data_IF_200320975651
#
_entry.id   IF_200320975651
#
_cell.length_a   1.000
_cell.length_b   1.000
_cell.length_c   1.000
_cell.angle_alpha   90.00
_cell.angle_beta   90.00
_cell.angle_gamma   90.00
#
_symmetry.space_group_name_H-M   'P 1'
#
loop_
_entity.id
_entity.type
_entity.pdbx_description
1 polymer ?
#
# COMPACT_ATOMS: atom_id res chain seq x y z
N UNK A 1 -61.54 33.79 73.72
CA UNK A 1 -61.68 32.58 73.51
C UNK A 1 -62.96 32.06 72.05
N UNK A 2 -62.12 31.67 71.29
CA UNK A 2 -63.28 31.33 69.72
C UNK A 2 -62.06 30.09 69.33
N UNK A 3 -63.11 29.45 68.66
CA UNK A 3 -62.86 27.74 68.18
C UNK A 3 -62.63 27.54 67.26
N UNK A 4 -62.17 26.50 67.50
CA UNK A 4 -61.05 25.14 66.66
C UNK A 4 -62.43 24.96 65.47
N UNK A 5 -61.68 25.07 64.10
CA UNK A 5 -62.33 24.34 63.24
C UNK A 5 -61.67 23.60 61.57
N UNK A 6 -61.37 22.26 61.82
CA UNK A 6 -60.17 21.69 61.15
C UNK A 6 -60.89 21.64 59.68
N UNK A 7 -60.50 22.38 58.80
CA UNK A 7 -59.94 21.50 57.29
C UNK A 7 -58.98 20.89 56.71
N UNK A 8 -59.12 19.83 56.62
CA UNK A 8 -58.48 18.85 55.76
C UNK A 8 -58.35 19.19 54.53
N UNK A 9 -57.98 19.06 53.88
CA UNK A 9 -57.41 18.65 52.26
C UNK A 9 -56.18 18.30 51.29
N UNK A 10 -56.08 16.70 51.69
CA UNK A 10 -55.37 16.24 50.40
C UNK A 10 -53.51 16.92 50.25
N UNK A 11 -53.08 16.09 50.76
CA UNK A 11 -51.90 15.50 50.00
C UNK A 11 -51.92 15.29 48.43
N UNK A 12 -51.79 16.11 47.69
CA UNK A 12 -51.35 15.52 46.25
C UNK A 12 -49.98 14.97 46.40
N UNK A 13 -49.88 13.20 45.97
CA UNK A 13 -48.38 12.87 46.18
C UNK A 13 -48.18 13.28 44.68
N UNK A 14 -47.50 13.82 44.01
CA UNK A 14 -47.21 13.70 42.37
C UNK A 14 -46.06 12.82 42.56
N UNK A 15 -46.17 11.25 42.29
CA UNK A 15 -45.57 10.77 41.74
C UNK A 15 -45.76 10.62 40.17
N UNK A 16 -44.64 11.25 39.94
CA UNK A 16 -44.47 11.43 38.16
C UNK A 16 -43.54 10.37 37.89
N UNK A 17 -43.35 9.59 37.48
CA UNK A 17 -42.81 8.41 37.12
C UNK A 17 -41.75 8.99 36.34
N UNK A 18 -40.11 8.86 37.11
CA UNK A 18 -38.99 8.08 36.19
C UNK A 18 -39.09 7.60 34.86
N UNK A 19 -39.36 7.46 33.88
CA UNK A 19 -39.30 7.15 32.66
C UNK A 19 -38.04 7.11 32.06
N UNK A 20 -37.06 6.83 32.09
CA UNK A 20 -35.93 6.85 31.80
C UNK A 20 -35.58 6.24 30.33
N UNK A 21 -35.85 7.49 29.62
CA UNK A 21 -35.80 7.35 28.32
C UNK A 21 -34.18 7.01 28.00
N UNK A 22 -34.63 5.76 27.85
CA UNK A 22 -33.21 4.99 27.04
C UNK A 22 -33.11 5.33 25.76
N UNK A 23 -32.51 6.48 25.43
CA UNK A 23 -31.88 7.23 24.49
C UNK A 23 -31.03 6.16 23.59
N UNK A 24 -31.24 5.10 23.22
CA UNK A 24 -30.04 4.32 22.42
C UNK A 24 -28.86 5.78 22.35
N UNK A 25 -27.84 5.49 22.70
CA UNK A 25 -26.66 5.89 22.66
C UNK A 25 -26.08 5.78 21.60
N UNK A 26 -26.53 6.80 19.99
CA UNK A 26 -25.69 6.64 19.01
C UNK A 26 -24.24 6.28 19.25
N UNK A 27 -23.87 5.02 18.93
CA UNK A 27 -22.50 4.71 18.87
C UNK A 27 -21.85 5.31 17.72
N UNK A 28 -20.65 5.92 18.70
CA UNK A 28 -19.70 6.86 17.42
C UNK A 28 -18.69 5.87 16.99
N UNK A 29 -19.16 5.66 15.77
CA UNK A 29 -18.46 4.39 15.00
C UNK A 29 -16.59 4.60 15.31
N UNK A 30 -16.11 4.22 16.20
CA UNK A 30 -14.80 4.41 16.44
C UNK A 30 -13.93 4.43 15.31
N UNK A 31 -13.15 5.68 15.23
CA UNK A 31 -12.25 6.20 14.22
C UNK A 31 -11.18 5.46 14.25
N UNK A 32 -10.87 4.44 13.47
CA UNK A 32 -9.40 3.60 13.30
C UNK A 32 -8.75 4.21 12.47
N UNK A 33 -7.65 4.80 13.08
CA UNK A 33 -6.27 5.22 12.12
C UNK A 33 -5.30 4.12 12.07
N UNK A 34 -5.22 4.24 9.95
CA UNK A 34 -4.49 3.24 9.58
C UNK A 34 -3.09 3.03 9.54
N UNK A 35 -2.38 3.71 10.11
CA UNK A 35 -1.20 4.07 9.90
C UNK A 35 -0.79 4.61 8.42
N UNK A 36 -1.61 4.99 7.58
CA UNK A 36 -1.21 5.72 6.37
C UNK A 36 -1.24 6.85 6.69
N UNK A 37 -0.82 8.18 5.75
CA UNK A 37 -0.63 9.73 6.04
C UNK A 37 -0.35 9.95 4.12
N UNK A 38 -1.62 10.89 3.54
CA UNK A 38 -1.32 10.79 2.25
C UNK A 38 -1.36 12.51 2.98
N UNK A 39 -0.40 13.41 2.03
CA UNK A 39 -0.20 14.79 1.83
C UNK A 39 -0.03 15.51 3.24
N UNK A 40 0.45 14.48 4.21
CA UNK A 40 0.50 14.81 5.87
C UNK A 40 -1.33 14.65 6.32
N UNK A 41 -1.75 13.76 6.21
CA UNK A 41 -3.47 13.45 6.58
C UNK A 41 -3.49 12.43 7.07
N UNK A 42 -3.82 11.92 8.10
CA UNK A 42 -4.08 10.50 8.94
C UNK A 42 -5.14 10.14 7.83
N UNK A 43 -5.08 8.77 7.21
CA UNK A 43 -5.90 7.91 6.74
C UNK A 43 -6.46 7.21 7.44
N UNK A 44 -8.19 7.52 7.92
CA UNK A 44 -8.67 6.49 8.95
C UNK A 44 -9.97 5.97 8.09
N UNK A 45 -10.92 5.25 8.95
CA UNK A 45 -12.25 4.57 8.66
C UNK A 45 -13.00 6.01 7.91
N UNK A 46 -13.19 7.21 8.61
CA UNK A 46 -13.68 8.35 8.43
C UNK A 46 -13.71 8.79 6.46
N UNK A 47 -12.54 8.79 6.12
CA UNK A 47 -11.90 9.28 4.83
C UNK A 47 -11.50 8.49 4.13
N UNK A 48 -11.32 7.16 4.47
CA UNK A 48 -10.40 5.74 3.83
C UNK A 48 -10.82 5.93 1.87
N UNK A 49 -12.21 6.35 1.92
CA UNK A 49 -12.96 5.55 0.60
C UNK A 49 -12.57 6.93 -0.43
N UNK A 50 -12.55 8.26 0.10
CA UNK A 50 -12.51 8.96 -0.73
C UNK A 50 -11.32 10.17 -0.20
N UNK A 51 -9.68 10.38 -0.62
CA UNK A 51 -8.87 11.15 -0.09
C UNK A 51 -8.50 12.33 -0.88
N UNK A 52 -9.51 12.55 -2.26
CA UNK A 52 -9.60 13.47 -3.02
C UNK A 52 -9.60 14.75 -2.37
N UNK A 53 -10.65 14.99 -1.64
CA UNK A 53 -10.78 16.37 -0.37
C UNK A 53 -9.46 16.43 0.14
N UNK A 54 -8.42 16.00 0.77
CA UNK A 54 -7.70 16.84 1.42
C UNK A 54 -6.91 17.53 0.58
N UNK A 55 -6.50 18.86 0.83
CA UNK A 55 -5.54 19.70 0.53
C UNK A 55 -4.41 19.09 -0.38
N UNK A 56 -4.05 19.68 -1.60
CA UNK A 56 -3.09 19.21 -2.63
C UNK A 56 -3.26 17.68 -3.06
N UNK A 57 -4.51 17.37 -3.14
CA UNK A 57 -4.84 16.01 -3.75
C UNK A 57 -6.02 16.17 -5.02
N UNK A 58 -5.64 15.38 -5.85
CA UNK A 58 -6.49 15.26 -6.62
C UNK A 58 -6.94 13.98 -7.68
N UNK A 59 -7.26 13.74 -8.49
CA UNK A 59 -7.57 12.24 -9.43
C UNK A 59 -7.99 11.50 -8.09
N UNK A 60 -8.20 10.22 -8.16
CA UNK A 60 -8.82 8.80 -7.90
C UNK A 60 -8.17 8.73 -6.44
N UNK A 61 -7.74 8.70 -5.43
CA UNK A 61 -7.27 8.58 -4.53
C UNK A 61 -8.02 7.50 -3.50
N UNK A 62 -7.85 6.38 -2.72
CA UNK A 62 -8.48 5.82 -1.98
C UNK A 62 -7.82 4.33 -1.44
N UNK A 63 -7.90 4.37 -0.11
CA UNK A 63 -7.59 3.06 0.77
C UNK A 63 -8.44 1.92 1.23
N UNK A 64 -8.52 0.95 0.79
CA UNK A 64 -9.23 -0.30 0.90
C UNK A 64 -8.48 -0.58 2.19
N UNK A 65 -9.09 -0.79 3.10
CA UNK A 65 -8.25 -1.11 4.93
C UNK A 65 -8.87 -3.04 5.07
N UNK A 66 -9.35 -3.75 4.04
CA UNK A 66 -9.39 -4.90 3.85
C UNK A 66 -8.41 -5.47 3.24
N UNK A 67 -8.74 -5.07 2.17
CA UNK A 67 -7.09 -5.40 1.29
C UNK A 67 -5.65 -5.05 1.37
N UNK A 68 -6.14 -3.92 1.96
CA UNK A 68 -4.39 -3.15 2.60
C UNK A 68 -4.16 -2.55 1.33
N UNK A 69 -4.91 -2.25 0.15
CA UNK A 69 -5.04 -1.33 -1.02
C UNK A 69 -4.84 -0.24 -1.19
N UNK A 70 -4.01 1.36 -0.99
CA UNK A 70 -4.03 2.50 -1.55
C UNK A 70 -4.04 2.35 -2.96
N UNK A 71 -5.60 2.93 -3.93
CA UNK A 71 -5.38 3.08 -5.52
C UNK A 71 -5.18 4.81 -5.28
N UNK A 72 -4.33 4.91 -6.72
CA UNK A 72 -4.05 5.95 -6.87
C UNK A 72 -4.11 5.76 -8.79
N UNK A 73 -5.22 6.84 -8.81
CA UNK A 73 -5.97 6.84 -10.32
C UNK A 73 -5.85 7.82 -10.71
N UNK A 74 -4.75 8.09 -11.78
CA UNK A 74 -4.77 9.88 -12.34
C UNK A 74 -4.59 10.25 -10.99
N UNK A 75 -3.79 10.34 -10.54
CA UNK A 75 -4.00 11.21 -9.06
C UNK A 75 -2.56 11.80 -9.15
N UNK A 76 -3.13 13.26 -8.61
CA UNK A 76 -2.06 14.18 -7.80
C UNK A 76 -2.16 14.23 -6.41
N UNK A 77 -0.56 14.27 -6.11
CA UNK A 77 -0.59 14.93 -4.61
C UNK A 77 1.14 15.57 -4.92
N UNK A 78 0.23 16.95 -4.43
CA UNK A 78 1.53 18.26 -3.70
C UNK A 78 1.40 18.44 -2.42
N UNK A 79 2.75 18.38 -1.78
CA UNK A 79 2.90 18.98 -0.52
C UNK A 79 3.47 20.04 -0.49
N UNK A 80 3.22 20.82 0.15
CA UNK A 80 4.43 22.24 0.88
C UNK A 80 5.01 21.67 2.64
N UNK A 81 6.39 22.43 1.94
CA UNK A 81 6.54 22.08 3.49
C UNK A 81 7.34 20.97 3.40
N UNK A 82 7.78 20.23 4.78
CA UNK A 82 8.73 19.51 5.37
C UNK A 82 7.39 17.77 5.89
N UNK A 83 6.84 17.66 4.05
CA UNK A 83 5.68 16.59 4.44
C UNK A 83 6.20 15.45 3.49
N UNK A 84 5.53 14.20 3.63
CA UNK A 84 5.53 13.43 2.51
C UNK A 84 4.49 13.30 1.70
N UNK A 85 4.38 13.16 0.50
CA UNK A 85 3.05 12.97 -0.42
C UNK A 85 2.33 11.43 -0.19
N UNK A 86 3.32 10.23 0.50
CA UNK A 86 2.94 9.02 1.10
C UNK A 86 3.50 8.63 2.09
N UNK A 87 3.39 8.37 3.23
CA UNK A 87 3.90 7.58 4.30
C UNK A 87 3.13 6.68 4.68
N UNK A 88 3.68 5.37 4.52
CA UNK A 88 3.18 4.13 5.30
C UNK A 88 3.66 3.26 5.95
N UNK A 89 3.20 2.81 7.21
CA UNK A 89 3.63 1.87 8.50
C UNK A 89 2.59 0.68 8.62
N UNK A 90 1.98 -0.03 7.10
CA UNK A 90 1.27 -0.82 6.86
C UNK A 90 1.94 -1.81 6.58
N UNK A 91 1.59 -3.31 7.30
CA UNK A 91 2.78 -4.01 7.09
C UNK A 91 2.09 -4.57 5.70
N UNK A 92 2.99 -5.21 4.82
CA UNK A 92 1.84 -5.61 3.41
C UNK A 92 0.80 -4.54 2.43
N UNK A 93 1.44 -3.92 2.48
CA UNK A 93 0.16 -2.47 1.82
C UNK A 93 0.95 -3.07 0.34
N UNK A 94 -0.59 -2.55 -0.42
CA UNK A 94 -0.53 -2.52 -1.80
C UNK A 94 -0.92 -1.40 -2.19
N UNK A 95 0.25 -0.62 -2.95
CA UNK A 95 -0.21 1.07 -3.63
C UNK A 95 -0.25 0.18 -5.44
N UNK A 96 -1.89 0.57 -6.00
CA UNK A 96 -2.14 0.33 -6.92
C UNK A 96 -1.69 1.60 -7.41
N UNK A 97 -1.42 1.23 -8.64
CA UNK A 97 -1.13 2.46 -9.83
C UNK A 97 -1.92 2.64 -11.42
N UNK A 98 -2.57 3.32 -11.15
CA UNK A 98 -3.50 3.62 -12.53
C UNK A 98 -3.13 4.74 -13.48
N UNK A 99 -3.22 4.34 -14.48
CA UNK A 99 -2.89 5.99 -15.76
C UNK A 99 -1.76 6.73 -14.73
N UNK A 100 -1.61 7.36 -15.49
CA UNK A 100 -0.62 8.27 -14.87
C UNK A 100 -0.88 8.90 -13.45
N UNK A 101 0.32 8.87 -12.43
CA UNK A 101 0.03 9.82 -10.94
C UNK A 101 1.36 10.65 -10.71
N UNK A 102 1.27 12.06 -10.29
CA UNK A 102 2.50 12.61 -10.02
C UNK A 102 2.28 13.09 -8.51
N UNK A 103 3.35 12.32 -7.56
CA UNK A 103 3.62 12.93 -6.22
C UNK A 103 4.74 14.40 -6.35
N UNK A 104 4.95 15.10 -5.47
CA UNK A 104 5.26 16.18 -5.63
C UNK A 104 5.77 16.61 -4.21
N UNK A 105 6.91 16.57 -3.61
CA UNK A 105 7.21 16.80 -1.70
C UNK A 105 8.14 17.48 -2.03
N UNK A 106 8.03 18.72 -0.64
CA UNK A 106 9.90 19.19 -0.29
C UNK A 106 10.78 17.60 0.27
N UNK A 107 9.78 17.33 0.87
CA UNK A 107 10.78 15.87 2.28
C UNK A 107 10.36 14.61 0.80
N UNK A 108 10.75 13.82 1.23
CA UNK A 108 10.31 12.17 0.29
C UNK A 108 8.98 11.95 0.37
N UNK A 109 9.21 12.65 -1.42
CA UNK A 109 7.73 11.59 -2.04
C UNK A 109 6.92 10.88 -1.59
N UNK A 110 7.95 9.54 -1.24
CA UNK A 110 7.09 7.97 -1.01
C UNK A 110 8.29 7.80 0.54
N UNK A 111 7.56 7.52 1.64
CA UNK A 111 8.15 6.75 2.84
C UNK A 111 8.02 5.50 3.21
N UNK A 112 8.54 4.42 3.29
CA UNK A 112 8.02 3.06 3.21
C UNK A 112 8.85 2.65 4.65
N UNK A 113 7.52 2.42 5.65
CA UNK A 113 8.45 1.51 6.65
C UNK A 113 8.38 0.10 7.21
N UNK A 114 7.07 -0.52 6.47
CA UNK A 114 7.00 -1.83 6.21
C UNK A 114 6.90 -2.39 5.06
N UNK A 115 6.60 -3.78 4.83
CA UNK A 115 6.90 -4.25 3.35
C UNK A 115 5.97 -3.42 2.54
N UNK A 116 6.06 -3.45 1.11
CA UNK A 116 5.18 -2.53 0.33
C UNK A 116 5.28 -3.14 -0.86
N UNK A 117 4.51 -3.33 -2.06
CA UNK A 117 3.94 -3.79 -3.05
C UNK A 117 3.54 -2.63 -3.76
N UNK A 118 4.39 -2.27 -5.13
CA UNK A 118 3.46 -1.25 -5.87
C UNK A 118 3.05 -1.91 -7.25
N UNK A 119 2.03 -2.16 -7.70
CA UNK A 119 1.91 -2.08 -9.43
C UNK A 119 0.87 -1.73 -9.62
N UNK A 120 0.01 -2.13 -10.59
CA UNK A 120 -0.98 -1.91 -11.43
C UNK A 120 -1.07 -1.46 -12.92
N UNK A 121 0.13 -1.60 -13.35
CA UNK A 121 0.52 -1.09 -14.97
C UNK A 121 0.50 0.19 -15.10
N UNK A 122 0.41 1.07 -13.89
CA UNK A 122 0.30 2.62 -14.61
C UNK A 122 1.98 3.26 -14.29
N UNK A 123 1.69 4.58 -14.33
CA UNK A 123 3.18 5.22 -14.29
C UNK A 123 2.78 6.40 -12.82
N UNK A 124 4.07 5.81 -12.19
CA UNK A 124 4.21 6.87 -11.10
C UNK A 124 5.32 7.64 -10.54
N UNK A 125 4.79 8.90 -11.20
CA UNK A 125 6.42 9.95 -11.20
C UNK A 125 6.15 10.35 -9.40
N UNK A 126 7.55 9.74 -8.66
CA UNK A 126 7.56 10.37 -7.38
C UNK A 126 9.08 12.00 -7.43
N UNK A 127 8.53 12.78 -7.35
CA UNK A 127 9.57 13.86 -6.87
C UNK A 127 9.20 14.50 -5.83
N UNK A 128 10.98 14.67 -5.27
CA UNK A 128 11.40 15.10 -3.71
C UNK A 128 12.17 16.30 -4.38
N UNK A 129 11.70 17.26 -3.21
CA UNK A 129 13.01 18.52 -3.77
C UNK A 129 13.74 18.75 -2.59
N UNK A 130 14.29 17.83 -2.09
CA UNK A 130 14.89 17.96 -0.93
C UNK A 130 15.99 16.64 0.22
N UNK A 131 15.07 15.51 -0.06
CA UNK A 131 14.89 14.25 0.00
C UNK A 131 14.92 13.09 -0.64
N UNK A 132 14.18 11.91 -0.50
CA UNK A 132 14.25 11.13 -1.60
C UNK A 132 12.81 10.87 -2.11
N UNK A 133 13.06 10.46 -3.57
CA UNK A 133 12.03 10.18 -4.62
C UNK A 133 11.20 9.47 -3.91
N UNK A 134 12.08 8.43 -3.52
CA UNK A 134 11.42 6.92 -2.32
C UNK A 134 12.45 6.65 -1.82
N UNK A 135 11.82 6.49 -0.47
CA UNK A 135 12.61 6.01 1.19
C UNK A 135 11.99 4.66 1.37
N UNK A 136 12.70 3.82 1.45
CA UNK A 136 12.74 2.34 1.70
C UNK A 136 12.94 2.40 3.19
N UNK A 137 12.56 2.54 4.44
CA UNK A 137 13.27 2.58 5.78
C UNK A 137 13.24 0.63 6.32
N UNK A 138 14.18 0.49 6.31
CA UNK A 138 14.75 -0.29 7.24
C UNK A 138 13.40 -1.69 7.11
N UNK A 139 12.94 -1.76 5.34
CA UNK A 139 11.40 -2.77 4.80
C UNK A 139 12.27 -3.08 3.54
N UNK A 140 11.30 -3.87 3.01
CA UNK A 140 11.29 -4.11 1.55
C UNK A 140 10.02 -3.68 0.63
N UNK A 141 10.66 -2.61 -0.33
CA UNK A 141 9.74 -2.44 -1.50
C UNK A 141 10.17 -3.46 -2.94
N UNK A 142 8.25 -3.90 -3.15
CA UNK A 142 8.46 -4.52 -4.51
C UNK A 142 7.99 -3.79 -5.47
N UNK A 143 8.40 -3.60 -6.30
CA UNK A 143 7.59 -2.97 -7.91
C UNK A 143 7.70 -4.25 -8.91
N UNK A 144 6.55 -3.93 -9.28
CA UNK A 144 5.91 -4.95 -10.12
C UNK A 144 5.03 -4.71 -11.30
N UNK A 145 5.27 -4.84 -12.24
CA UNK A 145 4.40 -4.67 -13.85
C UNK A 145 3.83 -3.07 -13.91
N UNK A 146 5.08 -2.18 -13.66
CA UNK A 146 4.54 -0.66 -13.84
C UNK A 146 5.68 0.30 -13.92
N UNK A 147 5.43 1.32 -14.47
CA UNK A 147 6.69 2.56 -14.39
C UNK A 147 6.52 3.65 -13.20
N UNK A 148 7.85 3.74 -12.69
CA UNK A 148 8.46 4.37 -11.56
C UNK A 148 9.69 5.39 -12.31
N UNK A 149 9.13 6.39 -11.51
CA UNK A 149 10.30 7.96 -12.41
C UNK A 149 10.15 8.53 -11.02
N UNK A 150 11.18 8.05 -10.14
CA UNK A 150 11.90 8.56 -8.86
C UNK A 150 12.89 9.39 -9.01
N UNK A 151 12.56 10.55 -8.96
CA UNK A 151 13.30 12.25 -9.21
C UNK A 151 13.66 12.81 -7.65
N UNK A 152 15.18 13.32 -7.07
CA UNK A 152 15.16 13.74 -6.11
C UNK A 152 16.76 14.52 -6.96
N UNK A 153 16.77 15.49 -6.15
CA UNK A 153 18.41 16.22 -5.76
C UNK A 153 18.98 15.42 -4.86
N UNK A 154 18.60 15.34 -4.04
CA UNK A 154 19.04 14.10 -3.37
C UNK A 154 19.26 12.89 -3.54
N UNK A 155 18.45 12.07 -3.45
CA UNK A 155 18.28 10.84 -3.59
C UNK A 155 17.34 9.96 -4.32
N UNK A 156 17.48 9.61 -5.38
CA UNK A 156 16.18 8.91 -6.32
C UNK A 156 15.68 7.75 -5.44
N UNK A 157 16.29 6.67 -5.26
CA UNK A 157 15.92 5.49 -4.20
C UNK A 157 16.34 5.07 -3.56
N UNK A 158 16.40 5.32 -2.12
CA UNK A 158 17.11 5.01 -1.26
C UNK A 158 16.82 4.32 0.35
N UNK A 159 17.17 3.33 0.75
CA UNK A 159 17.27 2.96 1.78
C UNK A 159 17.89 3.77 2.82
N UNK A 160 17.99 3.30 4.45
CA UNK A 160 18.26 4.26 5.75
C UNK A 160 19.90 3.98 6.22
N UNK A 161 19.92 2.74 5.74
CA UNK A 161 21.54 2.40 6.11
C UNK A 161 22.27 1.40 4.87
N UNK A 162 21.47 0.85 3.90
CA UNK A 162 21.78 -0.29 3.32
C UNK A 162 22.02 -1.65 4.10
N UNK A 163 21.56 -1.85 5.45
CA UNK A 163 22.11 -2.75 6.23
C UNK A 163 20.70 -4.37 6.16
N UNK A 164 19.60 -3.70 5.69
CA UNK A 164 18.43 -4.20 5.82
C UNK A 164 17.61 -3.99 4.66
N UNK A 165 17.33 -2.78 3.57
CA UNK A 165 16.56 -3.05 2.94
C UNK A 165 16.62 -3.00 1.73
N UNK A 166 15.70 -3.48 1.17
CA UNK A 166 15.21 -4.53 -0.04
C UNK A 166 14.77 -3.84 -1.15
N UNK A 167 15.04 -3.66 -2.29
CA UNK A 167 14.38 -2.95 -3.58
C UNK A 167 14.30 -3.98 -4.44
N UNK A 168 13.15 -4.93 -4.97
CA UNK A 168 12.92 -5.90 -5.76
C UNK A 168 12.35 -5.26 -6.88
N UNK A 169 12.66 -5.52 -8.48
CA UNK A 169 11.89 -5.12 -9.33
C UNK A 169 11.06 -6.20 -9.99
N UNK A 170 10.76 -6.30 -11.08
CA UNK A 170 9.98 -7.18 -11.28
C UNK A 170 9.15 -6.70 -12.67
N UNK A 171 9.58 -7.34 -13.88
CA UNK A 171 8.96 -6.92 -15.03
C UNK A 171 8.50 -5.26 -14.99
N UNK A 172 9.35 -4.27 -14.89
CA UNK A 172 8.98 -3.00 -14.66
C UNK A 172 9.87 -1.69 -15.44
N UNK A 173 9.73 -1.25 -15.56
CA UNK A 173 10.10 0.09 -15.84
C UNK A 173 10.75 1.15 -14.72
N UNK A 174 11.98 1.47 -14.57
CA UNK A 174 12.42 2.34 -13.01
C UNK A 174 13.27 3.20 -13.61
N UNK A 175 12.92 4.86 -13.43
CA UNK A 175 14.01 5.69 -13.66
C UNK A 175 14.48 6.21 -11.98
N UNK A 176 15.44 6.20 -11.91
CA UNK A 176 16.14 7.26 -10.68
C UNK A 176 17.08 7.89 -10.84
N UNK A 177 17.01 9.06 -10.03
CA UNK A 177 17.67 10.31 -10.40
C UNK A 177 18.03 10.89 -8.95
N UNK A 178 18.95 10.76 -8.42
CA UNK A 178 19.24 10.93 -7.15
C UNK A 178 20.54 12.02 -7.39
N UNK A 179 20.84 13.45 -8.08
CA UNK A 179 22.00 13.97 -8.23
C UNK A 179 23.02 14.10 -7.50
N UNK A 180 22.75 14.51 -6.01
CA UNK A 180 24.29 14.85 -5.13
C UNK A 180 24.59 13.36 -4.20
N UNK A 181 23.00 12.92 -3.88
CA UNK A 181 23.47 11.75 -2.81
C UNK A 181 23.50 9.87 -3.84
N UNK A 182 23.22 10.07 -4.69
CA UNK A 182 22.79 9.15 -5.22
C UNK A 182 21.45 8.79 -6.16
N UNK A 183 21.62 7.73 -7.14
CA UNK A 183 20.02 7.63 -7.68
C UNK A 183 19.53 6.54 -7.26
N UNK A 184 20.38 5.21 -7.10
CA UNK A 184 19.69 4.11 -6.01
C UNK A 184 20.93 3.73 -5.30
N UNK A 185 20.55 3.88 -3.92
CA UNK A 185 21.88 3.31 -2.58
C UNK A 185 21.07 3.06 -1.24
N UNK A 186 22.07 2.66 -0.54
CA UNK A 186 21.60 2.36 0.91
C UNK A 186 20.74 1.58 1.06
N UNK A 187 21.09 0.44 -0.12
CA UNK A 187 20.21 -0.95 0.18
C UNK A 187 21.68 -1.90 0.67
N UNK A 188 20.49 -3.09 1.29
CA UNK A 188 21.02 -4.49 1.42
C UNK A 188 20.85 -5.73 -0.02
N UNK A 189 20.08 -4.99 -0.52
CA UNK A 189 19.56 -5.71 -1.74
C UNK A 189 19.10 -5.23 -2.86
N UNK A 190 19.68 -5.26 -4.24
CA UNK A 190 18.80 -5.30 -5.48
C UNK A 190 18.70 -6.54 -5.87
N UNK A 191 16.97 -6.75 -5.99
CA UNK A 191 16.93 -7.59 -6.78
C UNK A 191 15.96 -7.58 -8.22
N UNK A 192 16.53 -7.92 -9.71
CA UNK A 192 16.40 -7.60 -10.93
C UNK A 192 15.18 -9.20 -11.15
N UNK A 193 14.09 -9.29 -11.54
CA UNK A 193 13.23 -10.12 -12.22
C UNK A 193 12.61 -9.88 -13.52
N UNK A 194 13.33 -10.67 -15.17
CA UNK A 194 12.56 -9.75 -15.86
C UNK A 194 13.54 -8.28 -16.20
N UNK A 195 14.25 -7.99 -15.74
CA UNK A 195 14.80 -6.47 -15.67
C UNK A 195 15.95 -6.36 -15.74
N UNK A 196 16.71 -5.11 -16.24
CA UNK A 196 18.04 -5.23 -16.42
C UNK A 196 18.40 -3.43 -16.17
N UNK A 197 19.29 -3.24 -15.82
CA UNK A 197 19.84 -1.95 -15.56
C UNK A 197 20.89 -1.68 -17.18
N UNK A 198 19.74 -0.52 -17.74
CA UNK A 198 20.23 -0.19 -18.96
C UNK A 198 21.29 0.89 -19.56
N UNK A 199 20.69 1.60 -18.14
CA UNK A 199 21.40 3.25 -18.11
C UNK A 199 22.56 3.33 -16.22
N UNK A 200 23.12 3.77 -16.50
CA UNK A 200 24.64 3.57 -17.38
C UNK A 200 24.65 2.62 -17.95
N UNK A 201 25.72 2.40 -18.51
CA UNK A 201 26.05 1.17 -19.75
C UNK A 201 26.85 0.30 -18.40
N UNK A 202 26.93 -0.66 -18.41
CA UNK A 202 27.78 -1.50 -17.81
C UNK A 202 28.20 -0.99 -16.06
N UNK A 203 26.44 -0.29 -15.56
CA UNK A 203 26.30 -0.36 -14.35
C UNK A 203 25.30 -1.32 -13.73
N UNK A 204 25.84 -1.86 -12.07
CA UNK A 204 25.34 -2.90 -11.84
C UNK A 204 25.50 -2.31 -10.38
N UNK A 205 24.96 -3.37 -9.69
CA UNK A 205 24.89 -3.41 -8.00
C UNK A 205 25.56 -3.82 -7.48
N UNK A 206 26.11 -3.11 -6.22
CA UNK A 206 27.47 -3.12 -5.42
C UNK A 206 26.99 -3.17 -4.43
N UNK A 207 27.08 -4.78 -3.81
CA UNK A 207 27.11 -4.90 -2.52
C UNK A 207 27.94 -3.92 -1.45
N UNK A 208 28.91 -4.25 -1.55
CA UNK A 208 29.83 -3.51 -0.63
C UNK A 208 29.93 -2.12 -0.53
N UNK A 209 29.61 -1.64 -1.44
CA UNK A 209 28.79 0.06 -1.64
C UNK A 209 27.35 0.28 -1.37
N UNK A 210 26.82 -0.71 -1.38
CA UNK A 210 25.20 -1.05 -0.99
C UNK A 210 24.45 -0.16 -2.13
N UNK A 211 25.29 0.17 -3.36
CA UNK A 211 24.41 1.57 -4.91
C UNK A 211 24.70 1.03 -5.93
N UNK A 212 23.52 1.20 -6.47
CA UNK A 212 24.10 0.91 -7.89
C UNK A 212 25.54 1.96 -8.20
N UNK A 213 26.50 1.29 -8.83
CA UNK A 213 27.65 1.77 -9.07
C UNK A 213 28.34 1.34 -10.45
N UNK A 214 29.50 2.12 -11.01
CA UNK A 214 29.83 1.76 -12.40
C UNK A 214 31.16 2.55 -12.05
N UNK A 215 32.05 1.39 -12.61
CA UNK A 215 33.58 1.23 -12.58
C UNK A 215 33.80 1.40 -10.80
N UNK A 216 33.36 0.94 -9.80
CA UNK A 216 33.62 0.95 -8.62
C UNK A 216 33.33 2.48 -7.98
N UNK A 217 32.59 3.33 -8.47
CA UNK A 217 31.85 4.48 -7.69
C UNK A 217 30.17 5.01 -8.27
N UNK A 218 29.72 5.19 -6.67
CA UNK A 218 28.29 5.38 -6.60
C UNK A 218 27.87 6.18 -8.30
N UNK A 219 26.48 5.70 -8.67
CA UNK A 219 25.87 6.44 -9.43
C UNK A 219 25.32 7.64 -9.63
N UNK A 220 25.62 8.83 -9.52
CA UNK A 220 24.99 10.01 -9.23
C UNK A 220 23.91 10.78 -10.32
N UNK A 221 24.19 9.73 -11.83
CA UNK A 221 23.34 10.31 -12.93
C UNK A 221 22.33 9.48 -12.52
N UNK A 222 21.33 9.49 -13.86
CA UNK A 222 20.23 8.52 -14.18
C UNK A 222 20.45 7.51 -14.23
N UNK A 223 19.59 6.28 -13.46
CA UNK A 223 19.62 4.65 -13.42
C UNK A 223 18.57 4.80 -14.27
N UNK A 224 18.16 3.85 -15.13
CA UNK A 224 17.33 3.81 -15.97
C UNK A 224 17.67 2.07 -15.82
N UNK A 225 16.48 1.28 -15.28
CA UNK A 225 15.82 -0.49 -15.22
C UNK A 225 14.91 -0.40 -16.67
N UNK A 226 14.95 -1.06 -17.17
CA UNK A 226 14.01 -1.75 -18.21
C UNK A 226 13.58 -3.23 -17.98
N UNK A 227 12.39 -3.36 -18.32
CA UNK A 227 11.79 -4.80 -18.51
C UNK A 227 12.72 -5.33 -19.68
N UNK A 228 12.90 -6.89 -19.71
CA UNK A 228 13.81 -7.49 -20.36
C UNK A 228 12.76 -8.36 -21.04
N UNK A 229 12.03 -7.72 -22.23
CA UNK A 229 11.45 -8.44 -23.17
C UNK A 229 12.23 -10.18 -23.37
N UNK A 230 12.77 -10.69 -23.38
CA UNK A 230 13.46 -12.24 -23.56
C UNK A 230 13.92 -12.71 -21.96
N UNK A 231 13.68 -12.04 -20.80
CA UNK A 231 13.86 -12.57 -19.80
C UNK A 231 12.62 -13.68 -19.45
N UNK A 232 12.50 -15.09 -19.51
CA UNK A 232 11.17 -15.32 -19.26
C UNK A 232 10.81 -15.05 -17.87
N UNK A 233 9.81 -14.40 -17.97
CA UNK A 233 8.95 -14.26 -16.81
C UNK A 233 8.61 -15.60 -16.21
N UNK A 234 9.60 -16.40 -15.18
CA UNK A 234 9.17 -17.56 -14.26
C UNK A 234 8.11 -16.59 -13.54
N UNK A 235 7.11 -17.21 -13.87
CA UNK A 235 5.69 -16.93 -13.36
C UNK A 235 5.33 -16.86 -11.85
N UNK A 236 6.12 -16.20 -11.20
CA UNK A 236 4.90 -16.50 -10.01
C UNK A 236 4.23 -17.09 -9.74
N UNK A 237 3.94 -18.24 -9.48
CA UNK A 237 1.92 -18.75 -9.83
C UNK A 237 1.67 -18.57 -8.45
N UNK A 238 1.31 -17.23 -8.58
CA UNK A 238 0.19 -17.56 -7.27
C UNK A 238 -0.64 -18.49 -7.07
N UNK A 239 -0.25 -19.63 -6.51
CA UNK A 239 -1.10 -20.28 -6.09
C UNK A 239 -1.95 -20.32 -4.71
N UNK A 240 -3.18 -19.34 -5.45
CA UNK A 240 -4.29 -19.33 -4.84
C UNK A 240 -4.71 -20.68 -5.44
N UNK A 241 -4.02 -22.08 -4.78
CA UNK A 241 -4.94 -23.31 -5.47
C UNK A 241 -6.38 -22.95 -5.99
N UNK A 242 -6.40 -22.58 -7.07
CA UNK A 242 -7.81 -23.11 -7.46
C UNK A 242 -7.84 -24.58 -7.58
N UNK A 243 -8.44 -25.44 -6.46
CA UNK A 243 -8.69 -26.64 -6.81
C UNK A 243 -9.97 -26.98 -8.23
N UNK A 244 -9.25 -27.40 -8.78
CA UNK A 244 -10.06 -27.86 -10.31
C UNK A 244 -10.44 -29.02 -9.86
N UNK A 245 -12.19 -28.94 -9.27
CA UNK A 245 -12.81 -29.93 -8.87
C UNK A 245 -13.55 -30.57 -10.50
N UNK A 246 -13.46 -31.53 -10.63
CA UNK A 246 -14.60 -31.97 -11.63
C UNK A 246 -15.67 -33.34 -11.39
N UNK A 247 -16.34 -33.90 -11.64
CA UNK A 247 -17.17 -35.24 -11.45
C UNK A 247 -16.34 -35.88 -12.32
N UNK A 248 -16.36 -37.51 -12.46
CA UNK A 248 -15.95 -38.90 -13.19
C UNK A 248 -16.46 -38.78 -15.05
N UNK A 249 -17.70 -37.59 -14.91
CA UNK A 249 -17.55 -37.64 -16.42
C UNK A 249 -17.42 -36.20 -16.72
N UNK A 250 -16.40 -35.71 -16.18
CA UNK A 250 -15.85 -34.24 -16.91
C UNK A 250 -16.56 -33.16 -16.55
N UNK A 251 -17.66 -32.88 -15.64
CA UNK A 251 -18.23 -31.24 -15.39
C UNK A 251 -17.56 -30.90 -14.55
N UNK A 252 -17.23 -30.10 -14.64
CA UNK A 252 -16.39 -28.79 -13.40
C UNK A 252 -17.61 -28.94 -12.51
N UNK A 253 -16.84 -29.18 -11.18
CA UNK A 253 -17.77 -28.60 -9.87
C UNK A 253 -17.32 -27.13 -9.32
N UNK A 254 -18.01 -26.26 -9.08
CA UNK A 254 -18.00 -25.29 -8.06
C UNK A 254 -17.49 -25.28 -6.45
N UNK A 255 -18.07 -26.55 -6.06
CA UNK A 255 -17.51 -26.63 -4.71
C UNK A 255 -15.79 -27.46 -4.45
N UNK A 256 -15.35 -26.64 -3.54
CA UNK A 256 -14.10 -27.23 -2.84
C UNK A 256 -14.27 -29.31 -3.19
N UNK A 257 -13.43 -29.54 -3.05
CA UNK A 257 -12.97 -30.93 -2.52
C UNK A 257 -13.96 -31.37 -1.51
N UNK A 258 -13.37 -30.85 -0.28
CA UNK A 258 -13.70 -31.02 1.15
C UNK A 258 -15.33 -30.73 1.16
N UNK A 259 -16.08 -29.83 0.77
CA UNK A 259 -16.93 -30.12 0.79
C UNK A 259 -18.41 -30.92 0.10
N UNK A 260 -17.54 -31.88 -1.07
CA UNK A 260 -18.47 -32.66 -2.06
C UNK A 260 -18.70 -33.56 -1.16
N UNK A 261 -20.00 -34.59 -1.59
CA UNK A 261 -20.18 -36.24 -0.63
C UNK A 261 -19.43 -37.29 -1.38
N UNK A 262 -19.23 -38.60 -0.27
CA UNK A 262 -18.49 -39.44 -1.05
C UNK A 262 -18.50 -39.92 -2.28
N UNK A 263 -17.43 -40.11 -3.18
CA UNK A 263 -17.29 -40.24 -4.49
C UNK A 263 -16.58 -40.58 -5.08
N UNK A 264 -15.80 -40.91 -6.45
CA UNK A 264 -14.97 -40.55 -7.48
C UNK A 264 -15.20 -39.28 -8.16
N UNK A 265 -14.14 -38.67 -8.22
CA UNK A 265 -13.65 -37.16 -8.10
C UNK A 265 -12.41 -37.33 -9.20
N UNK A 266 -11.83 -35.75 -10.06
CA UNK A 266 -10.61 -35.94 -10.65
C UNK A 266 -10.57 -34.25 -10.01
N UNK A 267 -9.24 -34.27 -9.30
CA UNK A 267 -8.88 -33.40 -8.26
C UNK A 267 -7.69 -32.92 -9.03
N UNK A 268 -7.55 -31.69 -9.73
CA UNK A 268 -5.90 -30.98 -10.12
C UNK A 268 -5.39 -31.90 -11.44
N UNK A 269 -6.41 -32.99 -11.56
CA UNK A 269 -6.21 -33.81 -13.02
C UNK A 269 -5.86 -35.20 -12.24
N UNK A 270 -6.37 -35.15 -11.62
CA UNK A 270 -5.81 -36.72 -10.80
C UNK A 270 -7.41 -37.20 -10.24
N UNK A 271 -7.55 -38.70 -10.36
CA UNK A 271 -8.72 -39.41 -9.50
C UNK A 271 -8.03 -39.75 -8.23
N UNK A 272 -9.32 -39.10 -7.36
CA UNK A 272 -9.30 -38.97 -6.19
C UNK A 272 -10.87 -40.01 -5.76
N UNK A 273 -10.67 -40.80 -4.75
CA UNK A 273 -11.72 -41.26 -4.04
C UNK A 273 -12.32 -40.68 -2.71
N UNK A 274 -13.09 -40.22 -2.05
CA UNK A 274 -13.90 -39.41 -1.19
C UNK A 274 -14.61 -40.32 0.07
N UNK A 275 -14.10 -40.62 0.98
CA UNK A 275 -14.59 -42.26 1.60
C UNK A 275 -15.46 -41.33 2.42
#
# INVERSE_FOLDING_TARGET
MKTILWKKKNTIAVLTAFIAMFLPLKGYAEIVAYGLAIAGNKVTSANCNDLSKLDGVSGKVCYDPTNKVLTLQDATINTGGNINAIYSKIDGITIKIIGTNNLKAQKAAITLMTPTTITGGGTLNAESEKDCGIFVFNTELTIDNCTINAKSKAYGIAGGDGTSEKLIIKNSSVTAEGNEGGSIRDLAELVLIGCNITQPVGATFDSSLHCVALNGEMVNSKVIITKDPTAIATSSIHTVAAQNVYAINGIKLTNEYEKLSKGIYIVNGKKVIKQ
#
